data_IF_945070882378
#
_entry.id   IF_945070882378
#
_cell.length_a   1.000
_cell.length_b   1.000
_cell.length_c   1.000
_cell.angle_alpha   90.00
_cell.angle_beta   90.00
_cell.angle_gamma   90.00
#
_symmetry.space_group_name_H-M   'P 1'
#
loop_
_entity.id
_entity.type
_entity.pdbx_description
1 polymer ?
#
# COMPACT_ATOMS: atom_id res chain seq x y z
N UNK A 1 -18.90 -9.33 -4.50
CA UNK A 1 -18.03 -7.97 -3.90
C UNK A 1 -17.02 -7.76 -4.98
N UNK A 2 -17.36 -6.93 -5.78
CA UNK A 2 -15.85 -6.33 -6.06
C UNK A 2 -14.96 -5.58 -5.88
N UNK A 3 -14.06 -5.43 -6.18
CA UNK A 3 -12.94 -4.40 -6.25
C UNK A 3 -13.21 -2.99 -5.18
N UNK A 4 -14.75 -2.10 -6.11
CA UNK A 4 -14.88 -1.06 -5.77
C UNK A 4 -15.39 -1.31 -4.43
N UNK A 5 -16.85 -2.92 -4.39
CA UNK A 5 -16.92 -3.25 -2.88
C UNK A 5 -16.44 -2.63 -1.78
N UNK A 6 -15.21 -3.20 -2.14
CA UNK A 6 -14.26 -3.25 -0.78
C UNK A 6 -14.09 -2.19 -0.99
N UNK A 7 -13.29 -1.23 -1.27
CA UNK A 7 -13.11 0.26 -1.17
C UNK A 7 -13.97 0.86 -0.27
N UNK A 8 -15.43 0.77 -1.10
CA UNK A 8 -16.53 1.35 -0.03
C UNK A 8 -16.64 0.57 1.18
N UNK A 9 -16.58 -0.39 1.94
CA UNK A 9 -16.43 -1.18 2.82
C UNK A 9 -15.68 -0.16 3.70
N UNK A 10 -14.36 -0.45 3.00
CA UNK A 10 -13.12 0.05 3.78
C UNK A 10 -13.22 1.73 4.19
N UNK A 11 -13.47 2.20 3.15
CA UNK A 11 -14.58 3.93 3.52
C UNK A 11 -15.29 3.80 5.12
N UNK A 12 -16.54 2.92 4.33
CA UNK A 12 -17.13 3.19 5.65
C UNK A 12 -16.66 2.83 6.80
N UNK A 13 -16.01 2.35 7.05
CA UNK A 13 -15.89 0.84 8.27
C UNK A 13 -14.58 2.66 9.36
N UNK A 14 -13.65 2.92 8.41
CA UNK A 14 -12.67 3.90 8.77
C UNK A 14 -13.49 5.64 8.95
N UNK A 15 -14.86 5.84 8.82
CA UNK A 15 -15.58 6.87 8.67
C UNK A 15 -14.83 8.03 7.27
N UNK A 16 -13.62 7.12 6.32
CA UNK A 16 -13.88 7.97 5.08
C UNK A 16 -14.32 8.67 4.81
N UNK A 17 -14.74 9.94 4.12
CA UNK A 17 -14.99 10.78 3.21
C UNK A 17 -14.74 10.29 1.63
N UNK A 18 -15.47 10.44 0.42
CA UNK A 18 -15.07 10.19 -0.58
C UNK A 18 -14.36 11.36 -0.83
N UNK A 19 -14.67 12.86 -0.76
CA UNK A 19 -13.88 13.62 -0.90
C UNK A 19 -12.24 13.74 -0.23
N UNK A 20 -12.00 13.07 0.98
CA UNK A 20 -10.69 13.18 1.48
C UNK A 20 -10.10 11.85 0.83
N UNK A 21 -10.65 11.00 0.15
CA UNK A 21 -10.38 9.88 -0.23
C UNK A 21 -9.95 10.32 -1.39
N UNK A 22 -10.52 11.02 -2.16
CA UNK A 22 -10.34 11.62 -4.07
C UNK A 22 -9.02 12.68 -3.72
N UNK A 23 -9.22 13.81 -2.71
CA UNK A 23 -7.83 14.33 -2.16
C UNK A 23 -6.67 13.45 -2.34
N UNK A 24 -6.61 12.74 -1.35
CA UNK A 24 -5.39 11.68 -1.04
C UNK A 24 -4.80 10.66 -1.83
N UNK A 25 -6.05 9.91 -2.77
CA UNK A 25 -5.51 9.37 -3.87
C UNK A 25 -5.11 9.68 -5.39
N UNK A 26 -5.52 11.17 -5.39
CA UNK A 26 -5.97 12.11 -6.79
C UNK A 26 -6.59 11.66 -8.29
N UNK A 27 -7.84 10.95 -7.35
CA UNK A 27 -8.50 9.99 -7.90
C UNK A 27 -9.99 11.09 -7.95
N UNK A 28 -10.54 11.83 -8.97
CA UNK A 28 -11.31 12.73 -8.97
C UNK A 28 -13.02 11.59 -7.85
N UNK A 29 -13.63 12.63 -7.55
CA UNK A 29 -14.61 11.84 -6.75
C UNK A 29 -15.85 11.68 -7.31
N UNK A 30 -15.98 12.39 -8.54
CA UNK A 30 -17.19 11.87 -9.80
C UNK A 30 -16.35 10.51 -9.85
N UNK A 31 -15.21 10.01 -10.35
CA UNK A 31 -14.99 8.68 -11.09
C UNK A 31 -14.78 7.77 -9.59
N UNK A 32 -14.92 7.64 -8.65
CA UNK A 32 -15.18 7.07 -7.62
C UNK A 32 -16.47 6.92 -7.20
N UNK A 33 -17.45 7.78 -7.56
CA UNK A 33 -18.83 8.03 -7.49
C UNK A 33 -18.98 7.12 -8.45
N UNK A 34 -18.53 6.74 -9.77
CA UNK A 34 -18.94 6.13 -10.79
C UNK A 34 -18.77 4.83 -10.18
N UNK A 35 -18.03 4.26 -9.88
CA UNK A 35 -17.89 3.03 -9.65
C UNK A 35 -18.45 2.36 -8.86
N UNK A 36 -19.77 3.18 -7.29
CA UNK A 36 -20.70 2.39 -7.28
C UNK A 36 -22.14 2.80 -8.39
N UNK A 37 -21.94 3.55 -9.24
CA UNK A 37 -23.46 3.78 -9.84
C UNK A 37 -23.17 3.12 -11.19
N UNK A 38 -21.99 2.49 -11.41
CA UNK A 38 -21.66 1.77 -12.81
C UNK A 38 -21.55 0.37 -12.39
N UNK A 39 -21.24 0.13 -11.48
CA UNK A 39 -20.45 -0.82 -11.32
C UNK A 39 -19.35 -1.44 -11.78
N UNK A 40 -18.00 -0.38 -11.64
CA UNK A 40 -17.10 -0.64 -12.44
C UNK A 40 -15.90 -0.76 -11.30
N UNK A 41 -14.60 -1.04 -11.76
CA UNK A 41 -13.43 -0.92 -10.91
C UNK A 41 -12.36 -0.32 -11.06
N UNK A 42 -11.63 0.82 -10.00
CA UNK A 42 -10.04 1.02 -10.33
C UNK A 42 -9.47 0.78 -11.75
N UNK A 43 -8.95 1.50 -12.48
CA UNK A 43 -7.82 1.08 -13.05
C UNK A 43 -6.96 0.59 -12.70
N UNK A 44 -5.64 -0.77 -12.91
CA UNK A 44 -4.74 -1.32 -12.07
C UNK A 44 -3.76 -0.11 -11.36
N UNK A 45 -3.52 0.41 -12.57
CA UNK A 45 -1.90 2.08 -11.75
C UNK A 45 -3.07 2.21 -10.90
N UNK A 46 -4.22 2.59 -10.50
CA UNK A 46 -4.43 3.16 -8.79
C UNK A 46 -4.36 2.30 -8.36
N UNK A 47 -4.10 1.22 -7.61
CA UNK A 47 -4.80 -0.35 -7.26
C UNK A 47 -3.52 0.47 -6.10
N UNK A 48 -2.16 0.51 -6.25
CA UNK A 48 -1.20 0.90 -5.55
C UNK A 48 -1.75 2.10 -4.59
N UNK A 49 -1.66 3.37 -4.80
CA UNK A 49 -2.04 3.93 -4.24
C UNK A 49 -3.42 3.86 -3.60
N UNK A 50 -4.70 3.47 -3.55
CA UNK A 50 -5.89 2.98 -3.37
C UNK A 50 -5.10 1.94 -1.90
N UNK A 51 -4.70 1.21 -2.01
CA UNK A 51 -3.97 0.35 -0.96
C UNK A 51 -2.93 1.23 0.40
N UNK A 52 -2.43 2.00 -0.28
CA UNK A 52 -1.65 2.51 0.41
C UNK A 52 -2.38 3.55 1.58
N UNK A 53 -4.07 4.38 0.65
CA UNK A 53 -4.49 5.38 1.38
C UNK A 53 -5.54 4.49 2.72
N UNK A 54 -5.72 3.10 1.78
CA UNK A 54 -7.09 2.75 2.71
C UNK A 54 -5.86 1.37 3.46
N UNK A 55 -4.56 1.26 3.63
CA UNK A 55 -3.91 0.90 4.49
C UNK A 55 -4.36 -1.11 4.13
N UNK A 56 -4.38 -1.33 3.03
CA UNK A 56 -4.60 -2.98 3.01
C UNK A 56 -3.76 -3.38 1.71
N UNK A 57 -3.81 -4.46 1.63
CA UNK A 57 -2.46 -4.85 0.33
C UNK A 57 -3.40 -5.19 -0.82
N UNK A 58 -2.98 -4.99 -1.97
CA UNK A 58 -3.47 -5.32 -3.18
C UNK A 58 -4.15 -6.54 -3.43
N UNK A 59 -3.51 -7.54 -2.96
CA UNK A 59 -3.99 -9.37 -2.88
C UNK A 59 -5.38 -9.02 -2.57
N UNK A 60 -5.51 -8.43 -0.99
CA UNK A 60 -7.33 -8.66 -0.79
C UNK A 60 -7.83 -7.87 -1.04
N UNK A 61 -7.64 -6.49 -1.91
CA UNK A 61 -8.55 -5.66 -2.52
C UNK A 61 -8.52 -6.33 -3.72
N UNK A 62 -7.81 -7.05 -4.64
CA UNK A 62 -8.24 -7.73 -5.43
C UNK A 62 -9.02 -8.93 -5.85
N UNK A 63 -8.57 -9.81 -4.29
CA UNK A 63 -8.83 -11.05 -4.52
C UNK A 63 -10.52 -11.23 -3.65
N UNK A 64 -10.34 -10.58 -2.21
CA UNK A 64 -11.09 -10.34 -1.80
C UNK A 64 -10.62 -11.60 -0.42
N UNK A 65 -10.13 -12.26 -0.74
CA UNK A 65 -9.54 -13.34 0.10
C UNK A 65 -8.51 -12.76 1.35
N UNK A 66 -9.29 -12.84 2.32
CA UNK A 66 -8.02 -12.37 3.69
C UNK A 66 -7.48 -13.40 3.90
N UNK A 67 -6.27 -13.46 4.13
CA UNK A 67 -5.69 -14.32 4.04
C UNK A 67 -6.04 -15.45 5.70
N UNK A 68 -6.68 -16.64 5.43
CA UNK A 68 -7.15 -17.24 6.54
C UNK A 68 -6.21 -17.77 7.62
N UNK A 69 -6.23 -17.73 8.51
CA UNK A 69 -4.64 -18.37 9.46
C UNK A 69 -3.50 -17.52 9.64
N UNK A 70 -3.26 -17.54 10.81
CA UNK A 70 -1.90 -16.81 11.00
C UNK A 70 -1.03 -16.66 10.24
N UNK A 71 -1.06 -16.82 8.57
CA UNK A 71 -0.22 -15.98 7.75
C UNK A 71 -0.83 -14.89 7.07
N UNK A 72 -0.89 -13.64 7.88
CA UNK A 72 -0.99 -12.49 8.36
C UNK A 72 0.70 -11.84 8.38
N UNK A 73 1.48 -13.19 8.73
CA UNK A 73 2.99 -12.93 8.80
C UNK A 73 3.29 -13.47 7.80
N UNK A 74 3.55 -12.41 7.01
CA UNK A 74 4.90 -12.35 6.22
C UNK A 74 4.52 -11.84 4.65
N UNK A 75 3.85 -10.73 4.44
CA UNK A 75 4.35 -9.61 3.47
C UNK A 75 5.80 -10.32 2.77
N UNK A 76 5.95 -10.81 1.64
CA UNK A 76 7.50 -11.02 1.08
C UNK A 76 7.71 -9.97 0.50
N UNK A 77 6.61 -8.51 0.29
CA UNK A 77 7.46 -7.17 -0.29
C UNK A 77 6.69 -6.00 0.93
N UNK A 78 7.58 -4.94 0.81
CA UNK A 78 7.31 -4.24 1.52
C UNK A 78 6.49 -2.92 0.35
N UNK A 79 5.54 -2.24 0.52
CA UNK A 79 5.20 -0.66 -0.13
C UNK A 79 5.61 0.09 0.42
N UNK A 80 6.79 0.83 0.01
CA UNK A 80 8.02 1.71 0.49
C UNK A 80 8.11 3.37 -0.42
N UNK A 81 7.35 3.95 -0.09
CA UNK A 81 7.40 5.64 -0.61
C UNK A 81 8.59 5.78 -0.71
N UNK A 82 9.19 6.19 -2.22
CA UNK A 82 10.45 6.52 -2.51
C UNK A 82 11.37 7.88 -1.77
N UNK A 83 10.65 8.66 -1.76
CA UNK A 83 10.44 10.38 -0.71
C UNK A 83 10.64 9.58 0.71
N UNK A 84 10.33 8.65 1.16
CA UNK A 84 10.45 8.35 2.44
C UNK A 84 11.77 8.26 3.35
N UNK A 85 12.32 8.63 4.65
CA UNK A 85 13.39 7.83 5.00
C UNK A 85 13.97 6.54 4.47
N UNK A 86 12.95 5.78 4.84
CA UNK A 86 13.09 3.85 4.33
C UNK A 86 13.68 4.24 2.56
N UNK A 87 12.57 5.41 2.33
CA UNK A 87 12.87 5.09 0.57
C UNK A 87 14.52 5.23 0.16
N UNK A 88 15.04 6.83 0.71
CA UNK A 88 16.20 7.18 0.70
C UNK A 88 17.33 6.10 1.15
N UNK A 89 16.88 5.37 2.06
CA UNK A 89 17.39 4.47 2.89
C UNK A 89 18.10 3.23 1.56
N UNK A 90 17.03 2.57 0.92
CA UNK A 90 17.06 1.62 -0.27
C UNK A 90 18.20 2.44 -1.43
N UNK A 91 18.01 3.40 -1.73
CA UNK A 91 18.49 4.02 -2.78
C UNK A 91 19.95 4.19 -2.69
N UNK A 92 20.41 4.42 -1.37
CA UNK A 92 21.86 4.47 -1.11
C UNK A 92 22.15 3.11 -0.87
N UNK A 93 21.79 2.55 -0.26
CA UNK A 93 21.93 1.01 -0.41
C UNK A 93 22.14 0.34 -1.48
N UNK A 94 21.28 0.43 -2.28
CA UNK A 94 21.75 -0.12 -4.16
C UNK A 94 22.40 0.38 -4.43
N UNK A 95 23.51 1.77 -4.33
CA UNK A 95 24.47 2.53 -4.89
C UNK A 95 25.45 1.75 -3.90
N UNK A 96 25.68 1.51 -2.54
CA UNK A 96 26.91 0.89 -2.10
C UNK A 96 27.72 -0.64 -2.92
N UNK A 97 28.86 -0.34 -2.63
CA UNK A 97 29.82 -1.61 -2.77
C UNK A 97 29.21 -2.61 -1.57
N UNK A 98 29.49 -3.88 -1.82
CA UNK A 98 29.55 -5.02 -0.93
C UNK A 98 30.40 -5.44 0.37
N UNK A 99 31.16 -4.46 0.26
CA UNK A 99 32.38 -4.50 1.63
C UNK A 99 31.34 -3.25 2.36
N UNK A 100 30.72 -1.94 1.69
CA UNK A 100 29.87 -0.90 2.35
C UNK A 100 28.61 -1.62 3.09
N UNK A 101 28.18 -2.13 2.25
CA UNK A 101 26.71 -3.14 2.88
C UNK A 101 27.25 -3.74 3.86
N UNK A 102 28.30 -4.40 3.90
CA UNK A 102 28.43 -5.34 5.25
C UNK A 102 29.08 -4.61 6.64
N UNK A 103 29.66 -3.26 6.56
CA UNK A 103 29.66 -2.82 7.38
C UNK A 103 28.52 -1.80 8.14
N UNK A 104 27.75 -1.71 7.35
CA UNK A 104 26.21 -1.36 7.32
C UNK A 104 25.44 -1.66 8.86
N UNK A 105 25.23 -3.26 7.63
CA UNK A 105 24.79 -4.50 8.29
C UNK A 105 25.55 -4.58 9.67
N UNK A 106 26.76 -4.63 9.73
CA UNK A 106 27.98 -4.68 11.26
C UNK A 106 27.03 -3.80 12.22
N UNK A 107 27.02 -2.88 11.57
CA UNK A 107 26.54 -1.35 12.52
C UNK A 107 25.18 -1.61 13.26
N UNK A 108 24.21 -1.81 12.29
CA UNK A 108 22.67 -2.09 12.23
C UNK A 108 22.63 -3.46 13.42
N UNK A 109 23.21 -4.40 13.12
CA UNK A 109 22.74 -5.37 14.25
C UNK A 109 23.43 -4.93 15.59
N UNK A 110 24.52 -4.54 15.63
CA UNK A 110 25.51 -4.35 17.03
C UNK A 110 24.33 -2.88 17.92
N UNK A 111 23.87 -2.16 16.94
CA UNK A 111 22.63 -1.15 17.56
C UNK A 111 21.21 -1.80 17.96
N UNK A 112 21.34 -3.13 17.51
CA UNK A 112 20.09 -4.07 18.50
C UNK A 112 20.37 -4.55 19.38
N UNK A 113 21.41 -4.84 20.47
CA UNK A 113 21.74 -5.26 21.15
C UNK A 113 21.27 -3.68 22.50
#
# INVERSE_FOLDING_TARGET
MTVSDRIFQILEEKGMTQKFFSEKTGIPQSTISDWRKKSTNPASDKIMVICNILGVTPEWLLSGVKGEGDRAESLDWYAIDRNSEVGRIIEIYNEMTRSQRDRLMGYIEASRR
#
